data_IF_990143049673
#
_entry.id   IF_990143049673
#
_cell.length_a   1.000
_cell.length_b   1.000
_cell.length_c   1.000
_cell.angle_alpha   90.00
_cell.angle_beta   90.00
_cell.angle_gamma   90.00
#
_symmetry.space_group_name_H-M   'P 1'
#
loop_
_entity.id
_entity.type
_entity.pdbx_description
1 polymer ?
#
# COMPACT_ATOMS: atom_id res chain seq x y z
N UNK A 1 12.24 -17.64 -1.32
CA UNK A 1 11.15 -16.92 -1.71
C UNK A 1 10.18 -17.10 -0.71
N UNK A 2 10.07 -15.29 -0.24
CA UNK A 2 9.98 -15.20 1.49
C UNK A 2 8.03 -15.17 1.00
N UNK A 3 7.43 -16.28 0.93
CA UNK A 3 6.05 -16.48 1.42
C UNK A 3 5.51 -16.24 1.99
N UNK A 4 5.49 -14.33 2.21
CA UNK A 4 4.90 -13.90 3.89
C UNK A 4 3.65 -14.69 4.19
N UNK A 5 3.42 -15.28 5.12
CA UNK A 5 2.23 -15.93 5.89
C UNK A 5 1.41 -15.29 6.08
N UNK A 6 0.44 -14.31 4.91
CA UNK A 6 -0.50 -13.36 5.62
C UNK A 6 -1.77 -13.81 6.14
N UNK A 7 -1.84 -13.05 6.98
CA UNK A 7 -3.09 -13.69 8.11
C UNK A 7 -4.42 -13.70 7.05
N UNK A 8 -5.30 -14.64 7.32
CA UNK A 8 -6.48 -15.26 6.51
C UNK A 8 -7.32 -13.63 5.92
N UNK A 9 -7.31 -12.69 6.86
CA UNK A 9 -8.34 -11.26 6.59
C UNK A 9 -7.69 -11.03 5.61
N UNK A 10 -6.20 -10.74 5.53
CA UNK A 10 -5.78 -10.17 4.44
C UNK A 10 -5.35 -11.03 3.10
N UNK A 11 -5.84 -11.62 2.92
CA UNK A 11 -5.42 -12.54 1.75
C UNK A 11 -6.99 -12.41 0.75
N UNK A 12 -7.74 -11.52 1.09
CA UNK A 12 -9.08 -10.74 0.71
C UNK A 12 -8.88 -10.27 -0.67
N UNK A 13 -9.01 -10.18 -1.78
CA UNK A 13 -8.56 -9.09 -2.80
C UNK A 13 -9.04 -8.11 -2.79
N UNK A 14 -10.22 -7.38 -1.81
CA UNK A 14 -10.19 -6.31 -1.46
C UNK A 14 -10.06 -6.21 0.60
N UNK A 15 -9.54 -5.33 0.35
CA UNK A 15 -8.92 -4.80 1.87
C UNK A 15 -9.51 -3.44 2.16
N UNK A 16 -10.06 -3.41 3.53
CA UNK A 16 -10.42 -1.88 4.07
C UNK A 16 -9.19 -0.80 4.50
N UNK A 17 -9.31 0.18 4.95
CA UNK A 17 -8.08 1.05 5.53
C UNK A 17 -7.20 0.32 6.74
N UNK A 18 -7.58 -0.22 7.51
CA UNK A 18 -6.93 -1.11 8.41
C UNK A 18 -6.34 -2.46 8.43
N UNK A 19 -7.11 -3.18 7.31
CA UNK A 19 -6.35 -4.29 6.52
C UNK A 19 -5.45 -3.93 5.75
N UNK A 20 -5.75 -3.00 4.99
CA UNK A 20 -4.62 -2.57 3.73
C UNK A 20 -3.25 -2.17 5.02
N UNK A 21 -3.51 -1.31 5.79
CA UNK A 21 -2.24 -0.76 6.66
C UNK A 21 -1.51 -2.09 7.25
N UNK A 22 -2.38 -3.11 7.53
CA UNK A 22 -1.65 -4.36 8.42
C UNK A 22 -0.15 -5.10 6.98
N UNK A 23 -1.24 -5.09 5.70
CA UNK A 23 -1.11 -5.75 4.66
C UNK A 23 0.61 -4.88 3.92
N UNK A 24 0.61 -3.49 3.53
CA UNK A 24 1.15 -2.60 3.20
C UNK A 24 2.47 -3.06 4.54
N UNK A 25 2.39 -3.43 5.80
CA UNK A 25 3.39 -3.61 6.52
C UNK A 25 4.10 -4.92 6.42
N UNK A 26 3.27 -6.03 6.27
CA UNK A 26 3.72 -7.36 6.31
C UNK A 26 4.36 -7.22 5.31
N UNK A 27 3.41 -7.24 3.88
CA UNK A 27 4.08 -8.11 2.85
C UNK A 27 4.91 -6.63 2.31
N UNK A 28 4.89 -5.51 1.93
CA UNK A 28 6.26 -4.62 1.28
C UNK A 28 6.95 -3.83 2.54
N UNK A 29 6.34 -3.95 3.72
CA UNK A 29 7.28 -3.45 4.96
C UNK A 29 7.23 -1.62 5.22
N UNK A 30 6.30 -1.35 4.53
CA UNK A 30 5.57 0.02 4.71
C UNK A 30 4.67 0.10 5.70
N UNK A 31 5.26 1.28 6.73
CA UNK A 31 4.93 1.11 7.73
C UNK A 31 3.92 3.22 7.15
N UNK A 32 2.36 2.39 7.17
CA UNK A 32 1.43 3.85 6.87
C UNK A 32 0.07 3.40 7.98
N UNK A 33 -0.19 4.07 8.45
CA UNK A 33 -1.37 4.25 9.43
C UNK A 33 -2.42 4.48 8.94
N UNK A 34 -3.33 3.89 9.05
CA UNK A 34 -5.30 3.85 8.76
C UNK A 34 -5.32 5.22 8.57
N UNK A 35 -4.76 6.08 9.31
CA UNK A 35 -5.45 7.02 9.77
C UNK A 35 -4.99 7.99 8.36
N UNK A 36 -3.11 7.83 7.93
CA UNK A 36 -2.88 8.34 6.77
C UNK A 36 -3.23 7.97 5.51
N UNK A 37 -4.03 6.51 5.23
CA UNK A 37 -4.53 6.31 4.50
C UNK A 37 -6.60 6.96 4.37
N UNK A 38 -6.87 7.44 5.62
CA UNK A 38 -7.65 8.60 5.55
C UNK A 38 -7.44 9.73 5.07
N UNK A 39 -6.29 10.28 5.57
CA UNK A 39 -5.98 11.76 5.17
C UNK A 39 -5.08 11.09 3.30
N UNK A 40 -4.83 10.17 2.69
CA UNK A 40 -5.01 10.24 1.29
C UNK A 40 -5.58 9.92 0.11
N UNK A 41 -7.09 9.36 1.21
CA UNK A 41 -8.38 9.23 0.75
C UNK A 41 -9.14 10.63 0.01
N UNK A 42 -8.64 11.74 1.56
CA UNK A 42 -9.49 13.21 1.36
C UNK A 42 -8.35 13.81 0.51
N UNK A 43 -7.11 14.13 0.38
CA UNK A 43 -6.57 15.00 -0.03
C UNK A 43 -5.61 14.75 -1.52
N UNK A 44 -5.85 12.89 -1.70
CA UNK A 44 -4.91 12.45 -2.55
C UNK A 44 -3.81 11.81 -2.12
N UNK A 45 -2.73 11.00 -3.11
CA UNK A 45 -1.86 10.57 -2.73
C UNK A 45 -1.52 9.07 -2.28
N UNK A 46 -2.50 8.48 -1.76
CA UNK A 46 -2.50 7.22 -1.58
C UNK A 46 -3.07 5.79 -2.49
N UNK A 47 -3.11 5.07 -2.20
CA UNK A 47 -3.80 3.65 -3.17
C UNK A 47 -5.01 4.26 -3.49
N UNK A 48 -5.55 4.19 -4.74
CA UNK A 48 -6.21 3.78 -5.30
C UNK A 48 -7.56 2.88 -4.31
N UNK A 49 -8.52 3.74 -4.67
CA UNK A 49 -9.59 2.80 -3.69
C UNK A 49 -11.15 2.59 -5.01
N UNK A 50 -11.83 1.75 -4.32
CA UNK A 50 -13.61 1.88 -4.81
C UNK A 50 -13.96 2.21 -3.74
N UNK A 51 -15.05 2.59 -3.89
CA UNK A 51 -16.26 2.90 -2.88
C UNK A 51 -17.66 2.18 -2.70
N UNK A 52 -18.19 1.47 -1.45
CA UNK A 52 -18.86 0.36 -1.81
C UNK A 52 -19.90 1.27 -0.45
N UNK A 53 -21.00 2.05 -0.81
CA UNK A 53 -21.42 3.36 0.35
C UNK A 53 -20.65 4.00 0.32
N UNK A 54 -20.77 3.73 1.84
CA UNK A 54 -19.58 5.42 3.05
C UNK A 54 -18.11 4.41 3.10
N UNK A 55 -17.74 3.30 2.70
CA UNK A 55 -16.69 2.42 2.43
C UNK A 55 -15.67 2.40 2.01
N UNK A 56 -14.12 2.98 1.75
CA UNK A 56 -13.53 2.96 0.97
C UNK A 56 -12.98 1.38 0.91
N UNK A 57 -13.01 0.88 -0.03
CA UNK A 57 -12.54 -0.41 -0.31
C UNK A 57 -10.93 -0.57 -0.90
N UNK A 58 -9.92 -1.39 -0.74
CA UNK A 58 -8.79 -1.17 -1.39
C UNK A 58 -8.34 -2.48 -2.32
N UNK A 59 -8.49 -2.32 -3.51
CA UNK A 59 -7.69 -3.60 -4.23
C UNK A 59 -6.45 -4.02 -4.02
N UNK A 60 -6.12 -5.14 -3.56
CA UNK A 60 -4.61 -5.84 -3.29
C UNK A 60 -4.13 -5.33 -4.68
N UNK A 61 -3.85 -5.60 -5.75
CA UNK A 61 -3.48 -5.17 -7.10
C UNK A 61 -2.71 -3.83 -7.24
N UNK A 62 -3.98 -2.95 -6.85
CA UNK A 62 -3.67 -1.66 -6.92
C UNK A 62 -2.67 -1.03 -5.90
N UNK A 63 -3.05 -1.13 -4.54
CA UNK A 63 -2.41 -1.23 -3.25
C UNK A 63 -0.68 -1.31 -3.68
N UNK A 64 -0.51 -3.09 -4.31
CA UNK A 64 0.63 -3.13 -4.65
C UNK A 64 1.46 -2.20 -5.61
N UNK A 65 0.75 -1.89 -6.69
CA UNK A 65 1.05 -1.25 -7.80
C UNK A 65 2.10 0.48 -6.96
N UNK A 66 0.83 0.74 -5.89
CA UNK A 66 0.89 2.12 -5.12
C UNK A 66 2.24 1.73 -4.33
N UNK A 67 1.96 0.87 -3.51
CA UNK A 67 3.52 0.61 -2.78
C UNK A 67 5.15 0.31 -3.61
N UNK A 68 4.96 -0.20 -4.70
CA UNK A 68 6.04 -0.41 -5.44
C UNK A 68 6.60 1.22 -5.54
N UNK A 69 5.09 1.92 -6.34
CA UNK A 69 5.79 3.46 -6.91
C UNK A 69 6.07 4.21 -5.77
N UNK A 70 5.95 3.66 -4.61
CA UNK A 70 6.67 4.47 -3.70
C UNK A 70 7.61 4.22 -2.87
N UNK A 71 8.17 2.61 -2.88
CA UNK A 71 9.29 2.87 -2.36
C UNK A 71 10.13 2.93 -3.80
N UNK A 72 9.44 3.69 -4.95
CA UNK A 72 10.69 4.03 -5.63
C UNK A 72 11.16 3.24 -6.89
N UNK A 73 12.77 3.49 -7.58
CA UNK A 73 13.33 2.53 -8.35
C UNK A 73 14.52 1.73 -7.41
N UNK A 74 14.34 0.80 -7.83
CA UNK A 74 15.57 -0.56 -6.75
C UNK A 74 16.85 -0.20 -7.01
N UNK A 75 17.56 0.47 -5.84
CA UNK A 75 19.03 1.54 -5.56
C UNK A 75 19.84 -0.05 -5.57
N UNK A 76 20.77 -0.46 -6.43
CA UNK A 76 21.75 -1.52 -6.08
C UNK A 76 22.83 -0.66 -5.31
N UNK A 77 22.58 0.49 -5.13
CA UNK A 77 23.68 1.25 -3.80
C UNK A 77 23.10 2.10 -3.80
N UNK A 78 23.33 2.87 -2.67
CA UNK A 78 23.27 3.84 -1.51
C UNK A 78 23.59 5.14 -2.25
N UNK A 79 24.60 5.53 -2.79
CA UNK A 79 24.78 6.38 -3.72
C UNK A 79 24.16 6.87 -5.10
N UNK A 80 22.95 6.06 -5.32
CA UNK A 80 21.94 6.19 -6.28
C UNK A 80 20.84 7.21 -5.95
N UNK A 81 21.22 8.63 -5.84
CA UNK A 81 20.06 9.83 -5.65
C UNK A 81 19.60 9.62 -7.37
N UNK A 82 18.57 8.95 -7.75
CA UNK A 82 18.16 9.10 -9.20
C UNK A 82 17.09 9.94 -8.92
N UNK A 83 17.76 11.00 -9.44
CA UNK A 83 16.98 12.50 -9.56
C UNK A 83 15.36 12.45 -10.35
N UNK A 84 14.35 12.41 -9.56
CA UNK A 84 13.10 12.44 -9.70
C UNK A 84 12.78 13.74 -10.62
N UNK A 85 12.48 13.59 -11.75
CA UNK A 85 12.35 14.52 -12.65
C UNK A 85 11.38 15.59 -12.95
#
# INVERSE_FOLDING_TARGET
>A
MNEVDLPRHLRLPRLRRRELAEYLLLKHGLRVAPSTLAKYASIGGGPPFRKFGITPFYDVDSADAWAIAKLGREHLSTSDYGEAA
#
